data_IF_716222123518
#
_entry.id   IF_716222123518
#
_cell.length_a   1.000
_cell.length_b   1.000
_cell.length_c   1.000
_cell.angle_alpha   90.00
_cell.angle_beta   90.00
_cell.angle_gamma   90.00
#
_symmetry.space_group_name_H-M   'P 1'
#
loop_
_entity.id
_entity.type
_entity.pdbx_description
1 polymer ?
#
# COMPACT_ATOMS: atom_id res chain seq x y z
N UNK A 1 -8.46 -23.78 4.21
CA UNK A 1 -9.25 -22.70 3.92
C UNK A 1 -8.13 -22.16 2.23
N UNK A 2 -9.47 -21.54 1.85
CA UNK A 2 -9.47 -20.58 0.33
C UNK A 2 -8.62 -19.68 0.55
N UNK A 3 -7.38 -19.89 -0.20
CA UNK A 3 -6.63 -18.71 -0.54
C UNK A 3 -7.77 -17.30 -1.39
N UNK A 4 -7.25 -16.43 -0.29
CA UNK A 4 -8.29 -15.39 -0.64
C UNK A 4 -7.46 -14.16 -1.50
N UNK A 5 -8.33 -14.21 -2.93
CA UNK A 5 -7.20 -13.17 -3.99
C UNK A 5 -8.28 -12.12 -4.34
N UNK A 6 -7.87 -10.01 -4.42
CA UNK A 6 -8.96 -9.86 -4.30
C UNK A 6 -7.86 -8.57 -4.38
N UNK A 7 -8.18 -8.30 -6.04
CA UNK A 7 -7.88 -6.59 -6.22
C UNK A 7 -8.18 -5.75 -5.29
N UNK A 8 -7.51 -4.73 -5.33
CA UNK A 8 -7.12 -3.37 -4.27
C UNK A 8 -6.83 -2.14 -5.29
N UNK A 9 -7.39 -1.15 -4.85
CA UNK A 9 -6.93 0.35 -5.06
C UNK A 9 -7.12 1.14 -3.68
N UNK A 10 -5.34 1.44 -3.95
CA UNK A 10 -5.19 1.92 -2.39
C UNK A 10 -4.34 3.80 -2.62
N UNK A 11 -4.87 4.83 -2.29
CA UNK A 11 -4.30 5.74 -2.70
C UNK A 11 -3.28 6.56 -1.51
N UNK A 12 -1.67 6.20 -1.81
CA UNK A 12 -0.72 6.54 -1.07
C UNK A 12 -0.22 8.24 -1.20
N UNK A 13 -0.59 9.03 0.29
CA UNK A 13 -0.28 10.52 0.26
C UNK A 13 0.86 10.33 0.30
N UNK A 14 1.59 11.29 -0.65
CA UNK A 14 3.23 11.93 -0.78
C UNK A 14 2.91 13.20 0.26
N UNK A 15 3.85 13.19 1.54
CA UNK A 15 3.87 14.21 2.18
C UNK A 15 5.34 14.83 2.63
N UNK A 16 5.63 16.32 2.31
CA UNK A 16 6.86 16.34 2.93
C UNK A 16 6.87 17.43 4.25
N UNK A 17 7.29 17.30 4.90
CA UNK A 17 7.98 18.19 6.32
C UNK A 17 8.63 19.45 5.40
N UNK A 18 8.38 20.83 5.90
CA UNK A 18 8.93 22.15 5.91
C UNK A 18 9.07 22.82 7.16
N UNK A 19 9.62 23.65 7.38
CA UNK A 19 9.66 24.80 8.37
C UNK A 19 9.36 26.09 7.62
N UNK A 20 7.77 26.53 8.24
CA UNK A 20 7.43 27.63 8.09
C UNK A 20 7.03 28.47 9.23
N UNK A 21 7.71 29.48 9.50
CA UNK A 21 7.00 30.51 10.53
C UNK A 21 7.76 29.53 12.25
N UNK A 22 9.09 29.07 12.08
CA UNK A 22 9.55 28.32 13.31
C UNK A 22 8.58 27.14 13.12
N UNK A 23 7.70 26.40 12.49
CA UNK A 23 6.80 25.55 12.66
C UNK A 23 7.09 24.29 11.94
N UNK A 24 7.26 22.93 12.34
CA UNK A 24 7.23 21.67 11.15
C UNK A 24 5.38 21.91 10.81
N UNK A 25 5.33 22.18 9.53
CA UNK A 25 4.50 22.08 8.64
C UNK A 25 4.85 20.49 7.69
N UNK A 26 3.56 19.67 7.76
CA UNK A 26 3.47 18.63 6.78
C UNK A 26 2.66 19.35 5.44
N UNK A 27 3.03 19.28 4.42
CA UNK A 27 2.34 19.52 2.94
C UNK A 27 1.68 18.38 2.40
N UNK A 28 0.90 18.29 1.99
CA UNK A 28 0.96 17.29 1.39
C UNK A 28 1.03 17.35 -0.44
N UNK A 29 1.88 16.73 -1.23
CA UNK A 29 2.61 16.94 -2.11
C UNK A 29 1.50 16.47 -3.28
N UNK A 30 0.99 15.40 -3.15
CA UNK A 30 -0.16 14.75 -4.17
C UNK A 30 -0.06 13.29 -3.76
N UNK A 31 -0.94 12.64 -4.88
CA UNK A 31 -1.49 10.85 -4.20
C UNK A 31 -0.84 9.82 -5.31
N UNK A 32 -0.45 8.95 -4.99
CA UNK A 32 0.17 7.46 -5.87
C UNK A 32 -1.34 7.06 -5.99
N UNK A 33 -2.07 6.47 -7.03
CA UNK A 33 -2.32 5.27 -7.39
C UNK A 33 -2.18 3.99 -7.62
N UNK A 34 -2.02 3.16 -6.22
CA UNK A 34 -1.54 1.91 -6.30
C UNK A 34 -2.36 1.07 -6.66
N UNK A 35 -2.49 0.15 -7.85
CA UNK A 35 -3.20 -0.53 -8.19
C UNK A 35 -2.97 -2.11 -8.03
N UNK A 36 -3.42 -3.30 -7.67
CA UNK A 36 -2.50 -4.96 -7.52
C UNK A 36 -3.54 -5.70 -7.03
N UNK A 37 -3.42 -6.80 -6.86
CA UNK A 37 -3.84 -8.02 -6.26
C UNK A 37 -3.32 -8.52 -4.84
N UNK A 38 -4.05 -8.64 -3.80
CA UNK A 38 -3.64 -9.11 -2.47
C UNK A 38 -4.05 -10.47 -2.11
N UNK A 39 -3.65 -11.48 -1.84
CA UNK A 39 -3.00 -12.79 -0.93
C UNK A 39 -3.55 -12.88 0.41
N UNK A 40 -4.13 -14.19 0.80
CA UNK A 40 -4.26 -13.98 2.27
C UNK A 40 -3.73 -15.43 2.58
N UNK A 41 -2.96 -15.90 3.47
CA UNK A 41 -2.51 -17.00 3.61
C UNK A 41 -2.77 -17.39 5.45
N UNK A 42 -3.95 -17.94 4.92
CA UNK A 42 -4.83 -18.54 6.80
C UNK A 42 -3.78 -19.37 7.68
N UNK A 43 -2.70 -20.08 7.02
CA UNK A 43 -1.86 -21.24 7.19
C UNK A 43 -0.80 -20.25 8.18
N UNK A 44 -0.65 -19.32 7.89
CA UNK A 44 0.78 -18.01 8.39
C UNK A 44 0.29 -18.01 9.87
N UNK A 45 1.28 -17.82 10.69
CA UNK A 45 1.11 -17.15 11.70
C UNK A 45 0.21 -15.61 11.78
N UNK A 46 -0.77 -15.48 12.64
CA UNK A 46 -1.67 -14.06 12.71
C UNK A 46 -1.00 -12.87 13.65
N UNK A 47 0.70 -13.54 14.26
CA UNK A 47 1.78 -12.10 14.24
C UNK A 47 2.36 -11.72 13.19
N UNK A 48 2.37 -12.96 12.20
CA UNK A 48 3.61 -12.21 11.08
C UNK A 48 2.62 -11.69 9.69
N UNK A 49 2.29 -10.61 9.76
CA UNK A 49 1.68 -10.16 9.04
C UNK A 49 2.30 -10.15 7.36
N UNK A 50 3.57 -10.02 6.79
CA UNK A 50 3.97 -9.85 5.79
C UNK A 50 3.94 -11.63 4.86
N UNK A 51 4.22 -12.47 6.39
CA UNK A 51 3.87 -13.94 5.93
C UNK A 51 2.40 -14.51 5.75
N UNK A 52 1.37 -13.19 6.25
CA UNK A 52 0.08 -13.76 6.22
C UNK A 52 -0.82 -13.18 5.32
N UNK A 53 -0.03 -12.06 4.67
CA UNK A 53 -0.75 -11.11 3.40
C UNK A 53 0.27 -10.86 2.63
N UNK A 54 0.33 -10.93 1.54
CA UNK A 54 0.87 -11.02 0.08
C UNK A 54 0.23 -9.72 -0.74
N UNK A 55 1.04 -8.99 -1.31
CA UNK A 55 0.40 -8.21 -2.72
C UNK A 55 1.48 -8.51 -3.77
N UNK A 56 0.43 -8.41 -5.36
CA UNK A 56 1.50 -7.66 -6.41
C UNK A 56 0.93 -7.04 -6.80
N UNK A 57 1.94 -5.67 -7.01
CA UNK A 57 1.63 -4.66 -7.60
C UNK A 57 1.35 -4.86 -8.63
N UNK A 58 0.43 -4.19 -9.60
CA UNK A 58 0.50 -3.95 -11.25
C UNK A 58 0.68 -2.87 -11.55
N UNK A 59 0.26 -1.43 -11.19
CA UNK A 59 0.52 -0.42 -11.51
C UNK A 59 0.77 1.00 -10.14
N UNK A 60 1.55 1.34 -10.57
CA UNK A 60 1.83 2.99 -9.82
C UNK A 60 1.56 4.05 -10.04
N UNK A 61 0.61 4.35 -10.25
CA UNK A 61 0.52 5.75 -11.06
C UNK A 61 0.06 7.17 -10.34
N UNK A 62 0.92 8.25 -11.04
CA UNK A 62 1.46 9.72 -10.41
C UNK A 62 0.51 10.44 -11.56
N UNK A 63 -0.24 10.95 -11.48
CA UNK A 63 -1.04 11.99 -12.29
C UNK A 63 -1.64 10.82 -13.34
N UNK A 64 -2.13 9.56 -13.06
CA UNK A 64 -2.76 8.82 -14.49
C UNK A 64 -1.27 7.96 -15.45
N UNK A 65 -0.32 8.38 -14.95
CA UNK A 65 0.90 7.80 -15.40
C UNK A 65 1.79 6.74 -14.98
N UNK A 66 1.94 5.24 -14.98
CA UNK A 66 2.75 4.63 -14.36
C UNK A 66 3.92 4.72 -14.17
N UNK A 67 4.59 5.15 -12.77
CA UNK A 67 5.75 5.01 -12.31
C UNK A 67 6.42 4.09 -11.71
N UNK A 68 6.04 2.78 -11.49
CA UNK A 68 6.20 1.99 -11.09
C UNK A 68 7.55 1.36 -11.68
N UNK A 69 7.93 1.86 -12.56
CA UNK A 69 9.10 1.40 -13.43
C UNK A 69 10.56 2.39 -12.61
N UNK A 70 10.08 3.30 -12.61
CA UNK A 70 10.91 4.47 -11.95
C UNK A 70 11.31 4.42 -10.93
N UNK A 71 10.17 3.64 -9.87
CA UNK A 71 9.89 3.50 -8.18
C UNK A 71 11.32 1.96 -7.97
N UNK A 72 11.27 1.34 -9.20
CA UNK A 72 11.71 -0.08 -9.16
C UNK A 72 13.56 -0.09 -9.15
N UNK A 73 13.93 1.00 -10.29
CA UNK A 73 15.06 1.42 -10.59
C UNK A 73 15.65 2.31 -9.07
N UNK A 74 15.10 3.04 -8.47
CA UNK A 74 15.56 4.18 -7.71
C UNK A 74 14.76 3.07 -6.10
N UNK A 75 15.13 1.97 -6.35
CA UNK A 75 14.61 1.14 -5.14
C UNK A 75 13.78 1.85 -3.94
N UNK A 76 12.86 2.57 -4.26
CA UNK A 76 11.87 3.13 -3.77
C UNK A 76 10.00 2.37 -3.12
N UNK A 77 10.29 1.18 -3.64
CA UNK A 77 9.42 0.25 -3.85
C UNK A 77 8.66 -0.81 -2.31
N UNK A 78 9.82 -0.65 -1.39
CA UNK A 78 9.65 -1.34 -0.47
C UNK A 78 8.83 -0.78 0.24
N UNK A 79 8.99 0.65 0.35
CA UNK A 79 7.40 1.24 1.56
C UNK A 79 6.56 1.34 1.08
N UNK A 80 6.17 1.12 -0.07
CA UNK A 80 5.12 0.78 -1.38
C UNK A 80 4.05 -0.48 -0.94
N UNK A 81 5.07 -1.12 -1.14
CA UNK A 81 4.42 -2.65 -0.75
C UNK A 81 4.03 -2.43 0.27
N UNK A 82 5.33 -2.31 1.43
CA UNK A 82 4.92 -2.62 2.79
C UNK A 82 3.35 -1.87 3.28
N UNK A 83 2.95 -0.96 2.64
CA UNK A 83 1.93 0.33 2.56
C UNK A 83 0.56 -0.86 2.19
N UNK A 84 0.83 -1.09 0.91
CA UNK A 84 0.06 -2.14 0.73
C UNK A 84 -0.20 -3.09 1.12
N UNK A 85 0.27 -3.67 1.87
CA UNK A 85 0.28 -5.03 2.57
C UNK A 85 -0.32 -4.46 3.76
N UNK A 86 -0.47 -3.83 4.33
CA UNK A 86 -1.19 -3.15 5.61
C UNK A 86 -2.83 -2.56 4.49
N UNK A 87 -2.36 -2.10 4.34
CA UNK A 87 -3.62 -1.46 3.61
C UNK A 87 -4.81 -2.88 3.44
N UNK A 88 -3.90 -3.78 2.04
CA UNK A 88 -4.69 -4.94 2.09
C UNK A 88 -5.03 -5.57 3.40
N UNK A 89 -4.58 -6.15 4.27
CA UNK A 89 -4.40 -6.72 5.66
C UNK A 89 -5.79 -5.39 6.31
N UNK A 90 -5.64 -4.59 6.50
CA UNK A 90 -7.30 -3.43 6.82
C UNK A 90 -8.31 -3.65 5.80
N UNK A 91 -8.18 -4.11 5.28
CA UNK A 91 -9.30 -3.96 4.18
C UNK A 91 -10.30 -5.26 4.20
N UNK A 92 -9.22 -6.14 4.44
CA UNK A 92 -9.98 -8.08 5.01
C UNK A 92 -10.51 -7.89 6.31
N UNK A 93 -9.79 -7.04 7.27
CA UNK A 93 -10.32 -6.96 8.52
C UNK A 93 -11.92 -6.30 8.63
N UNK A 94 -11.65 -5.20 8.33
CA UNK A 94 -13.07 -4.26 7.75
C UNK A 94 -14.23 -5.06 7.31
N UNK A 95 -13.67 -5.80 6.19
CA UNK A 95 -14.86 -6.57 5.28
C UNK A 95 -15.07 -8.04 6.72
N UNK A 96 -14.42 -8.60 7.20
CA UNK A 96 -14.79 -9.84 8.23
C UNK A 96 -15.56 -9.17 9.48
N UNK A 97 -15.16 -7.52 10.05
CA UNK A 97 -16.17 -7.03 10.54
C UNK A 97 -17.63 -6.92 10.57
N UNK A 98 -17.92 -6.62 8.91
CA UNK A 98 -18.97 -6.14 8.33
C UNK A 98 -20.46 -7.27 8.09
N UNK A 99 -19.72 -8.54 7.98
CA UNK A 99 -20.31 -10.09 8.00
C UNK A 99 -20.66 -10.52 9.14
#
# INVERSE_FOLDING_TARGET
MKRIDKAFIFHYPLKHKIVRDLRIVTELVGELVIEGTGYFCPEASPIDVFDRYGVDIDFVKWNGTDIRPVLEVTGQMEGIEEAAVRYFAGLLQSSAKAA
#
